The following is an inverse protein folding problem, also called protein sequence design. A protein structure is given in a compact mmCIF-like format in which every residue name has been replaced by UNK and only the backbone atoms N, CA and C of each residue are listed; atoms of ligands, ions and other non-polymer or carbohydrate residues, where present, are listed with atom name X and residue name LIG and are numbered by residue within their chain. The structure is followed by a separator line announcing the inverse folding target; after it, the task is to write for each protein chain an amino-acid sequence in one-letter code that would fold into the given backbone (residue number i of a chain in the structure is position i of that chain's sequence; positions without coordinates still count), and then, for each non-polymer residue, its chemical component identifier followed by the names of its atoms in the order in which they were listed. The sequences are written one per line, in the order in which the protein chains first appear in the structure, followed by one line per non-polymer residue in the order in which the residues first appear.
data_IF_125969461785
#
_entry.id   IF_125969461785
#
_cell.length_a   1.000
_cell.length_b   1.000
_cell.length_c   1.000
_cell.angle_alpha   90.00
_cell.angle_beta   90.00
_cell.angle_gamma   90.00
#
_symmetry.space_group_name_H-M   'P 1'
#
loop_
_entity.id
_entity.type
_entity.pdbx_description
1 polymer ?
#
# COMPACT_ATOMS: atom_id res chain seq x y z
N UNK A 1 -0.86 -71.04 -37.41
CA UNK A 1 -0.41 -71.87 -38.80
C UNK A 1 1.11 -70.60 -39.34
N UNK A 2 1.62 -70.88 -39.89
CA UNK A 2 3.08 -70.10 -40.71
C UNK A 2 3.26 -69.37 -40.14
N UNK A 3 4.31 -68.81 -39.28
CA UNK A 3 5.68 -68.87 -40.00
C UNK A 3 6.12 -67.95 -40.73
N UNK A 4 7.20 -66.94 -40.96
CA UNK A 4 8.64 -66.83 -41.36
C UNK A 4 9.72 -65.88 -41.06
N UNK A 5 10.34 -66.42 -40.42
CA UNK A 5 12.03 -65.39 -40.31
C UNK A 5 12.13 -63.96 -39.91
N UNK A 6 12.75 -63.73 -39.07
CA UNK A 6 14.14 -63.66 -38.84
C UNK A 6 15.66 -63.04 -39.47
N UNK A 7 16.30 -62.23 -39.11
CA UNK A 7 17.73 -61.68 -39.53
C UNK A 7 17.70 -60.95 -38.14
N UNK A 8 19.16 -61.39 -37.85
CA UNK A 8 19.62 -60.35 -36.79
C UNK A 8 20.79 -59.71 -37.42
N UNK A 9 21.29 -58.87 -37.24
CA UNK A 9 22.38 -57.91 -37.05
C UNK A 9 22.35 -56.95 -35.91
N UNK A 10 23.42 -57.01 -34.85
CA UNK A 10 23.93 -56.05 -34.34
C UNK A 10 25.54 -55.86 -35.14
N UNK A 11 25.71 -54.67 -35.89
CA UNK A 11 26.38 -53.97 -35.06
C UNK A 11 26.80 -52.47 -35.01
N UNK A 12 28.24 -52.03 -33.78
CA UNK A 12 28.80 -51.14 -33.93
C UNK A 12 28.12 -49.58 -33.92
N UNK A 13 28.83 -48.76 -32.56
CA UNK A 13 28.99 -47.29 -32.57
C UNK A 13 30.00 -46.73 -33.28
N UNK A 14 29.47 -45.91 -34.06
CA UNK A 14 30.22 -45.14 -34.69
C UNK A 14 30.27 -43.64 -33.63
N UNK A 15 31.16 -43.08 -32.85
CA UNK A 15 31.37 -41.74 -32.48
C UNK A 15 31.42 -40.67 -33.85
N UNK A 16 29.70 -40.13 -33.81
CA UNK A 16 29.80 -39.41 -34.79
C UNK A 16 30.21 -37.84 -34.32
N UNK A 17 30.99 -36.93 -34.29
CA UNK A 17 31.51 -35.34 -33.84
C UNK A 17 30.09 -35.07 -33.89
N UNK A 18 29.48 -34.50 -33.45
CA UNK A 18 28.41 -33.18 -33.06
C UNK A 18 29.10 -31.71 -33.75
N UNK A 19 29.30 -31.60 -34.64
CA UNK A 19 28.81 -29.99 -35.38
C UNK A 19 28.56 -28.90 -34.64
N UNK A 20 28.79 -28.17 -33.99
CA UNK A 20 27.82 -27.47 -33.58
C UNK A 20 27.80 -26.38 -34.31
N UNK A 21 26.31 -26.47 -34.63
CA UNK A 21 25.68 -25.24 -35.87
C UNK A 21 25.61 -23.74 -35.04
N UNK A 22 26.61 -23.22 -35.56
CA UNK A 22 26.98 -21.98 -35.03
C UNK A 22 26.35 -21.30 -36.17
N UNK A 23 24.67 -21.26 -36.59
CA UNK A 23 23.69 -20.14 -36.84
C UNK A 23 23.75 -19.11 -36.21
N UNK A 24 24.52 -18.10 -36.87
CA UNK A 24 24.15 -16.36 -36.47
C UNK A 24 23.14 -16.58 -35.92
N UNK A 25 22.61 -15.88 -34.70
CA UNK A 25 21.27 -15.10 -34.66
C UNK A 25 20.97 -14.50 -35.04
N UNK A 26 19.66 -14.23 -35.45
CA UNK A 26 19.46 -13.01 -36.74
C UNK A 26 19.79 -12.03 -35.26
N UNK A 27 20.33 -11.08 -35.93
CA UNK A 27 20.42 -9.81 -34.89
C UNK A 27 19.45 -9.01 -35.77
N UNK A 28 18.02 -8.83 -34.32
CA UNK A 28 17.08 -7.63 -34.90
C UNK A 28 17.90 -6.56 -34.89
N UNK A 29 17.24 -5.89 -36.05
CA UNK A 29 17.57 -4.34 -36.16
C UNK A 29 17.59 -3.44 -35.25
N UNK A 30 18.85 -2.65 -35.04
CA UNK A 30 18.91 -2.02 -33.87
C UNK A 30 17.94 -0.96 -33.42
N UNK A 31 16.77 -0.65 -33.08
CA UNK A 31 15.79 -0.10 -33.29
C UNK A 31 17.16 2.03 -33.33
N UNK A 32 16.29 2.70 -34.38
CA UNK A 32 16.45 3.73 -34.52
C UNK A 32 17.21 4.35 -32.97
N UNK A 33 18.29 5.51 -32.96
CA UNK A 33 18.17 6.49 -32.11
C UNK A 33 17.22 7.75 -31.95
N UNK A 34 16.73 8.07 -31.23
CA UNK A 34 15.83 9.02 -30.88
C UNK A 34 16.20 10.45 -31.48
N UNK A 35 15.32 11.01 -31.95
CA UNK A 35 15.87 12.44 -32.15
C UNK A 35 15.44 13.82 -31.57
N UNK A 36 16.04 14.19 -30.61
CA UNK A 36 15.71 15.00 -29.30
C UNK A 36 15.29 16.26 -30.21
N UNK A 37 15.80 16.82 -31.61
CA UNK A 37 15.49 17.89 -32.17
C UNK A 37 13.90 17.79 -32.87
N UNK A 38 13.60 17.07 -33.38
CA UNK A 38 12.05 16.37 -33.45
C UNK A 38 10.99 16.48 -32.91
N UNK A 39 11.87 15.73 -31.05
CA UNK A 39 11.34 15.65 -30.03
C UNK A 39 10.36 17.08 -29.64
N UNK A 40 11.76 17.90 -29.70
CA UNK A 40 11.19 19.24 -29.18
C UNK A 40 10.26 19.63 -30.38
N UNK A 41 9.95 19.75 -31.40
CA UNK A 41 9.42 20.37 -32.02
C UNK A 41 8.00 19.87 -32.16
N UNK A 42 7.79 18.89 -31.76
CA UNK A 42 6.38 17.84 -31.21
C UNK A 42 5.93 18.78 -30.00
N UNK A 43 6.99 18.84 -28.50
CA UNK A 43 6.56 18.94 -27.30
C UNK A 43 6.60 20.49 -27.95
N UNK A 44 7.06 21.30 -28.68
CA UNK A 44 6.47 22.48 -28.59
C UNK A 44 5.03 22.69 -29.33
N UNK A 45 4.31 21.83 -30.16
CA UNK A 45 3.18 21.75 -30.63
C UNK A 45 2.39 21.27 -30.12
N UNK A 46 2.28 20.27 -29.49
CA UNK A 46 1.29 19.23 -28.45
C UNK A 46 1.22 19.07 -27.29
N UNK A 47 2.35 19.60 -26.63
CA UNK A 47 2.93 19.07 -25.21
C UNK A 47 3.38 20.38 -24.51
N UNK A 48 3.82 21.22 -24.78
CA UNK A 48 3.67 22.79 -23.87
C UNK A 48 2.89 23.59 -23.86
N UNK A 49 1.30 23.05 -23.89
CA UNK A 49 0.27 23.85 -23.35
C UNK A 49 -0.46 23.14 -21.55
N UNK A 50 0.36 22.06 -21.37
CA UNK A 50 0.44 21.59 -20.04
C UNK A 50 1.80 21.57 -19.47
N UNK A 51 2.48 20.93 -19.83
CA UNK A 51 4.12 20.59 -19.80
C UNK A 51 4.93 21.13 -20.18
N UNK A 52 4.41 22.57 -20.84
CA UNK A 52 5.96 23.76 -20.89
C UNK A 52 6.52 22.69 -21.61
N UNK A 53 7.67 23.73 -22.35
CA UNK A 53 8.93 23.62 -22.99
C UNK A 53 9.78 23.21 -22.45
N UNK A 54 9.83 24.06 -20.87
CA UNK A 54 11.14 23.16 -20.27
C UNK A 54 10.91 21.98 -19.14
N UNK A 55 9.73 21.44 -19.82
CA UNK A 55 9.27 19.90 -18.72
C UNK A 55 8.20 20.08 -17.63
N UNK A 56 8.58 21.71 -16.97
CA UNK A 56 7.35 22.12 -15.77
C UNK A 56 6.25 22.19 -16.21
N UNK A 57 5.17 21.98 -14.91
CA UNK A 57 3.84 22.16 -14.91
C UNK A 57 3.10 23.19 -15.05
N UNK A 58 2.21 23.17 -16.07
CA UNK A 58 1.27 24.40 -16.41
C UNK A 58 0.23 24.67 -14.80
N UNK A 59 -0.03 23.53 -14.41
CA UNK A 59 -1.16 23.76 -13.07
C UNK A 59 -0.94 22.54 -12.36
N UNK A 60 -1.56 22.70 -11.07
CA UNK A 60 -1.10 21.69 -10.02
C UNK A 60 -2.04 19.99 -11.08
N UNK A 61 -1.04 19.48 -10.30
CA UNK A 61 -1.66 18.24 -11.03
C UNK A 61 -1.43 17.83 -12.32
N UNK A 62 -0.90 18.26 -13.01
CA UNK A 62 -0.05 18.00 -14.24
C UNK A 62 1.17 17.88 -13.75
N UNK A 63 1.78 16.43 -14.20
CA UNK A 63 3.56 15.95 -14.22
C UNK A 63 4.42 16.81 -14.39
N UNK A 64 5.31 17.02 -13.97
CA UNK A 64 6.71 17.45 -14.69
C UNK A 64 7.32 16.15 -15.34
N UNK A 65 7.74 16.83 -16.05
CA UNK A 65 8.36 15.65 -17.45
C UNK A 65 9.94 16.18 -17.37
N UNK A 66 10.69 17.34 -17.22
CA UNK A 66 11.94 17.44 -17.20
C UNK A 66 13.17 16.39 -16.54
N UNK A 67 13.87 15.96 -16.76
CA UNK A 67 14.72 15.01 -16.03
C UNK A 67 14.22 13.88 -15.95
N UNK A 68 13.15 13.33 -16.36
CA UNK A 68 12.58 12.32 -15.97
C UNK A 68 12.79 11.37 -16.73
N UNK A 69 12.61 9.84 -16.63
CA UNK A 69 13.52 8.63 -17.11
C UNK A 69 12.59 8.64 -18.37
N UNK A 70 13.80 8.46 -19.41
CA UNK A 70 13.35 8.32 -20.93
C UNK A 70 12.30 7.41 -20.96
N UNK A 71 12.87 6.21 -20.90
CA UNK A 71 12.11 4.34 -20.59
C UNK A 71 10.56 4.61 -20.08
N UNK A 72 10.50 5.67 -19.03
CA UNK A 72 8.98 5.64 -18.51
C UNK A 72 8.49 6.43 -19.14
N UNK A 73 9.04 7.67 -20.08
CA UNK A 73 7.97 8.34 -20.84
C UNK A 73 7.64 7.77 -21.90
N UNK A 74 8.51 6.95 -22.30
CA UNK A 74 7.95 6.02 -23.20
C UNK A 74 6.90 5.19 -23.23
N UNK A 75 7.32 4.23 -22.25
CA UNK A 75 6.17 3.34 -21.80
C UNK A 75 4.92 4.32 -21.09
N UNK A 76 5.00 5.19 -20.81
CA UNK A 76 3.50 6.05 -20.28
C UNK A 76 2.52 6.74 -21.63
N UNK A 77 3.61 6.88 -22.87
CA UNK A 77 3.39 7.24 -24.13
C UNK A 77 2.41 6.21 -24.86
N UNK A 78 3.56 4.82 -24.84
CA UNK A 78 2.80 3.96 -25.60
C UNK A 78 1.48 3.57 -24.83
N UNK A 79 1.37 3.52 -22.97
CA UNK A 79 0.19 2.64 -22.71
C UNK A 79 -1.07 4.27 -22.72
N UNK A 80 -0.89 5.26 -23.05
CA UNK A 80 -2.02 5.85 -23.33
C UNK A 80 -2.90 5.57 -24.94
N UNK A 81 -1.33 5.39 -25.87
CA UNK A 81 -1.58 4.85 -26.90
C UNK A 81 -2.67 3.91 -27.35
N UNK A 82 -2.49 2.81 -26.14
CA UNK A 82 -2.83 1.48 -26.32
C UNK A 82 -4.15 1.75 -25.41
N UNK A 83 -4.29 2.54 -24.83
CA UNK A 83 -5.23 2.84 -23.94
C UNK A 83 -5.21 2.02 -22.24
N UNK A 84 -4.29 1.53 -22.42
CA UNK A 84 -4.01 0.75 -20.70
C UNK A 84 -3.71 1.70 -19.53
N UNK A 85 -3.22 2.69 -19.74
CA UNK A 85 -3.46 4.21 -19.41
C UNK A 85 -4.70 5.24 -19.76
N UNK A 86 -5.55 5.30 -18.89
CA UNK A 86 -6.54 5.80 -19.25
C UNK A 86 -6.48 7.84 -19.24
N UNK A 87 -6.43 8.50 -20.19
CA UNK A 87 -7.01 10.12 -20.32
C UNK A 87 -6.89 10.10 -21.50
N UNK A 88 -8.18 11.04 -21.52
CA UNK A 88 -9.09 11.23 -22.56
C UNK A 88 -7.65 12.01 -23.50
N UNK A 89 -7.39 13.09 -23.16
CA UNK A 89 -6.22 14.32 -24.20
C UNK A 89 -5.14 13.69 -24.31
N UNK A 90 -4.33 12.60 -23.52
CA UNK A 90 -3.56 11.93 -23.70
C UNK A 90 -3.74 10.67 -24.68
N UNK A 91 -4.78 9.85 -24.61
CA UNK A 91 -5.44 8.98 -25.76
C UNK A 91 -4.94 9.67 -27.29
N UNK A 92 -5.84 10.51 -27.13
CA UNK A 92 -6.14 11.15 -28.35
C UNK A 92 -4.92 11.86 -29.03
N UNK A 93 -4.04 12.42 -28.07
CA UNK A 93 -2.43 13.26 -28.33
C UNK A 93 -1.73 11.88 -29.02
N UNK A 94 -1.69 10.69 -28.51
CA UNK A 94 -0.44 9.99 -28.44
C UNK A 94 -1.23 8.77 -30.20
N UNK A 95 -2.23 8.65 -29.83
CA UNK A 95 -3.34 8.23 -31.01
C UNK A 95 -2.75 8.54 -32.54
N UNK A 96 -2.33 9.73 -32.74
CA UNK A 96 -1.80 9.84 -33.79
C UNK A 96 -0.32 10.53 -34.58
N UNK A 97 0.25 10.05 -33.25
CA UNK A 97 1.50 9.96 -33.38
C UNK A 97 2.59 8.54 -33.28
N UNK A 98 3.38 8.41 -34.21
CA UNK A 98 4.62 7.27 -34.86
C UNK A 98 5.16 6.69 -33.61
N UNK A 99 5.74 5.84 -33.63
CA UNK A 99 6.99 5.25 -32.79
C UNK A 99 7.81 5.68 -32.59
N UNK A 100 8.14 6.49 -33.61
CA UNK A 100 9.42 7.73 -33.41
C UNK A 100 9.02 8.82 -32.88
N UNK A 101 7.77 8.94 -32.88
CA UNK A 101 7.53 10.24 -32.20
C UNK A 101 7.45 9.89 -30.98
N UNK A 102 6.81 9.11 -30.50
CA UNK A 102 6.62 8.31 -28.55
C UNK A 102 8.38 8.54 -28.20
N UNK A 103 9.19 8.27 -29.16
CA UNK A 103 10.42 7.71 -28.92
C UNK A 103 11.38 8.93 -28.23
N UNK A 104 11.24 10.41 -29.73
CA UNK A 104 11.72 11.45 -29.86
C UNK A 104 11.02 12.27 -28.71
N UNK A 105 9.88 12.48 -28.71
CA UNK A 105 9.03 13.16 -27.47
C UNK A 105 9.87 12.60 -26.05
N UNK A 106 9.83 11.62 -25.66
CA UNK A 106 10.15 10.67 -24.51
C UNK A 106 12.09 11.17 -24.38
N UNK A 107 12.70 10.99 -25.45
CA UNK A 107 14.00 11.26 -25.13
C UNK A 107 14.20 13.34 -25.20
N UNK A 108 13.70 14.05 -25.60
CA UNK A 108 13.40 15.54 -25.76
C UNK A 108 13.28 15.70 -23.88
N UNK A 109 11.88 15.26 -23.54
CA UNK A 109 12.33 16.05 -21.95
C UNK A 109 13.01 15.02 -20.71
N UNK A 110 13.38 14.02 -21.00
CA UNK A 110 14.53 12.83 -20.80
C UNK A 110 15.58 14.04 -20.72
N UNK A 111 15.94 14.71 -21.58
CA UNK A 111 17.41 15.41 -21.81
C UNK A 111 17.54 16.47 -20.92
N UNK A 112 16.58 17.55 -20.60
CA UNK A 112 16.03 18.77 -19.87
C UNK A 112 16.57 18.50 -18.54
N UNK A 113 17.35 19.74 -18.04
CA UNK A 113 17.64 19.85 -16.83
C UNK A 113 16.51 19.34 -15.83
N UNK A 114 16.67 19.34 -14.17
CA UNK A 114 15.44 18.89 -13.74
C UNK A 114 14.89 20.41 -12.97
N UNK A 115 13.53 20.44 -13.28
CA UNK A 115 13.15 22.37 -12.99
C UNK A 115 12.15 21.73 -12.05
N UNK A 116 12.18 22.49 -10.62
CA UNK A 116 10.86 22.09 -9.72
C UNK A 116 9.58 22.85 -10.13
N UNK A 117 8.83 22.06 -9.37
CA UNK A 117 6.81 22.95 -9.65
C UNK A 117 6.67 24.25 -8.88
N UNK A 118 6.20 24.90 -9.87
CA UNK A 118 6.00 26.20 -8.89
C UNK A 118 5.10 26.33 -8.33
N UNK A 119 3.96 25.30 -7.97
CA UNK A 119 3.09 25.02 -7.72
C UNK A 119 3.41 24.19 -6.60
N UNK A 120 4.07 23.83 -6.08
CA UNK A 120 4.52 23.04 -4.87
C UNK A 120 4.80 23.67 -3.85
N UNK A 121 5.36 24.91 -3.55
CA UNK A 121 5.80 25.50 -2.55
C UNK A 121 4.72 26.30 -2.04
N UNK A 122 3.88 25.01 -1.69
CA UNK A 122 2.70 25.57 -0.45
C UNK A 122 1.72 24.71 0.13
N UNK A 123 2.42 22.86 -0.21
CA UNK A 123 2.26 22.26 0.84
C UNK A 123 2.54 22.06 2.05
N UNK A 124 2.32 22.76 3.23
CA UNK A 124 2.51 22.10 4.72
C UNK A 124 2.34 20.52 4.51
N UNK A 125 3.47 19.58 4.77
CA UNK A 125 3.53 18.86 5.78
C UNK A 125 2.49 19.05 6.74
N UNK A 126 1.33 18.28 6.41
CA UNK A 126 0.78 17.62 7.70
C UNK A 126 1.28 16.55 7.97
N UNK A 127 2.07 16.07 8.96
CA UNK A 127 2.27 15.25 9.24
C UNK A 127 0.72 14.26 9.81
N UNK A 128 0.12 13.12 8.87
CA UNK A 128 -0.60 12.54 9.20
C UNK A 128 -1.01 12.20 11.37
N UNK A 129 0.43 11.57 11.85
CA UNK A 129 0.76 11.15 12.68
C UNK A 129 0.43 12.68 14.17
N UNK A 130 0.85 13.50 13.99
CA UNK A 130 0.34 15.11 15.01
C UNK A 130 -0.80 15.39 14.24
N UNK A 131 -1.27 15.00 13.30
CA UNK A 131 -3.04 15.10 13.34
C UNK A 131 -3.25 14.24 14.13
N UNK A 132 -3.25 13.32 13.72
CA UNK A 132 -4.14 12.21 14.65
C UNK A 132 -4.09 12.18 16.23
N UNK A 133 -2.82 12.60 16.36
CA UNK A 133 -2.38 13.26 17.87
C UNK A 133 -3.22 14.18 18.89
N UNK A 134 -3.56 15.31 17.85
CA UNK A 134 -4.50 16.07 18.20
C UNK A 134 -6.08 15.97 18.71
N UNK A 135 -6.71 15.01 17.22
CA UNK A 135 -7.64 14.58 17.05
C UNK A 135 -7.63 13.54 18.72
N UNK A 136 -6.75 12.49 18.46
CA UNK A 136 -7.16 11.36 19.33
C UNK A 136 -7.14 11.78 21.16
N UNK A 137 -6.33 13.45 21.46
CA UNK A 137 -6.98 13.75 23.07
C UNK A 137 -8.26 13.59 23.12
N UNK A 138 -9.34 14.06 22.84
CA UNK A 138 -10.91 13.67 22.77
C UNK A 138 -11.31 11.68 23.22
N UNK A 139 -10.57 11.17 22.53
CA UNK A 139 -10.71 9.56 22.71
C UNK A 139 -9.84 9.35 24.18
N UNK A 140 -8.64 9.79 24.21
CA UNK A 140 -7.58 9.89 25.35
C UNK A 140 -8.66 9.80 26.85
N UNK A 141 -9.64 10.57 27.08
CA UNK A 141 -10.73 11.05 28.05
C UNK A 141 -11.29 9.43 28.83
N UNK A 142 -11.39 8.29 27.42
CA UNK A 142 -11.93 7.67 28.07
C UNK A 142 -10.75 6.12 27.56
N UNK A 143 -10.55 6.39 26.49
CA UNK A 143 -9.56 4.93 26.30
C UNK A 143 -8.03 5.62 26.69
N UNK A 144 -8.03 6.15 27.49
CA UNK A 144 -6.47 6.51 28.45
C UNK A 144 -5.76 7.01 27.88
N UNK A 145 -4.06 7.59 28.45
CA UNK A 145 -3.23 8.07 27.97
C UNK A 145 -2.82 7.27 26.58
N UNK A 146 -2.48 7.73 25.08
CA UNK A 146 -2.02 6.87 24.28
C UNK A 146 -3.01 6.02 23.78
N UNK A 147 -4.03 5.52 24.57
CA UNK A 147 -5.14 5.09 24.42
C UNK A 147 -4.60 3.60 25.03
N UNK A 148 -4.12 3.46 26.14
CA UNK A 148 -4.18 2.89 26.97
C UNK A 148 -5.10 2.80 27.84
N UNK A 149 -6.35 1.91 28.25
CA UNK A 149 -7.53 2.11 28.46
C UNK A 149 -7.13 1.33 30.31
N UNK A 150 -7.28 1.92 31.53
CA UNK A 150 -7.16 1.41 32.61
C UNK A 150 -8.91 1.08 33.19
N UNK A 151 -9.58 1.84 32.58
CA UNK A 151 -11.09 1.58 33.04
C UNK A 151 -11.30 -0.18 32.23
N UNK A 152 -12.55 -0.78 33.21
CA UNK A 152 -12.84 -1.74 33.11
C UNK A 152 -13.97 -1.65 31.97
N UNK A 153 -14.15 -2.91 30.97
CA UNK A 153 -14.78 -2.98 29.76
C UNK A 153 -14.53 -2.03 28.48
N UNK A 154 -13.45 -0.94 29.34
CA UNK A 154 -13.30 0.36 27.83
C UNK A 154 -12.04 -0.63 27.20
N UNK A 155 -11.87 -0.58 26.21
CA UNK A 155 -11.00 -1.01 24.97
C UNK A 155 -9.85 -0.70 24.79
N UNK A 156 -8.83 -0.92 25.18
CA UNK A 156 -7.35 -0.21 24.87
C UNK A 156 -7.07 -0.34 23.57
N UNK A 157 -6.95 1.05 22.63
CA UNK A 157 -6.13 1.55 21.47
C UNK A 157 -4.97 1.43 20.73
N UNK A 158 -4.09 1.32 21.66
CA UNK A 158 -2.75 1.39 21.60
C UNK A 158 -2.53 0.19 20.56
N UNK A 159 -1.57 0.45 19.91
CA UNK A 159 -0.90 -0.72 18.82
C UNK A 159 -2.01 -1.66 18.10
N UNK A 160 -2.94 -0.88 18.52
CA UNK A 160 -4.41 -1.80 17.51
C UNK A 160 -3.86 -1.62 15.86
N UNK A 161 -4.65 -2.48 15.00
CA UNK A 161 -4.14 -2.37 13.51
C UNK A 161 -5.30 -1.27 12.75
N UNK A 162 -4.83 -0.07 12.18
CA UNK A 162 -4.97 1.03 11.82
C UNK A 162 -6.30 0.50 10.95
N UNK A 163 -6.44 -0.05 9.73
CA UNK A 163 -7.25 -0.81 8.91
C UNK A 163 -8.54 -1.29 10.19
N UNK A 164 -8.22 -1.86 10.67
CA UNK A 164 -9.54 -2.54 11.58
C UNK A 164 -10.03 -1.37 12.66
N UNK A 165 -8.55 -0.42 13.25
CA UNK A 165 -9.55 0.81 13.71
C UNK A 165 -10.52 1.45 12.96
N UNK A 166 -10.15 1.77 11.79
CA UNK A 166 -10.99 2.93 10.93
C UNK A 166 -12.67 1.95 10.74
N UNK A 167 -12.24 0.61 10.71
CA UNK A 167 -13.60 -0.11 10.38
C UNK A 167 -14.57 -0.25 11.40
N UNK A 168 -13.84 -0.30 12.60
CA UNK A 168 -14.21 -0.03 14.03
C UNK A 168 -15.10 0.83 14.29
N UNK A 169 -14.85 2.37 14.02
CA UNK A 169 -15.00 3.47 14.26
C UNK A 169 -16.66 3.65 13.22
N UNK A 170 -16.02 3.04 12.02
CA UNK A 170 -17.01 3.03 11.48
C UNK A 170 -18.79 2.40 11.11
N UNK A 171 -18.24 1.22 11.46
CA UNK A 171 -19.64 0.42 12.64
C UNK A 171 -19.77 0.70 13.93
N UNK A 172 -19.41 2.04 14.48
CA UNK A 172 -20.32 2.61 15.29
C UNK A 172 -20.93 4.10 14.83
N UNK A 173 -20.43 4.63 13.86
CA UNK A 173 -21.31 5.24 13.31
C UNK A 173 -22.18 5.06 12.58
N UNK A 174 -22.20 4.07 12.22
CA UNK A 174 -23.35 3.61 11.38
C UNK A 174 -24.19 2.43 11.92
N UNK A 175 -23.92 2.26 13.50
CA UNK A 175 -25.02 1.42 14.42
C UNK A 175 -25.03 -0.11 13.79
N UNK A 176 -23.47 -0.11 13.09
CA UNK A 176 -23.67 -1.78 12.93
C UNK A 176 -22.80 -2.50 14.34
N UNK A 177 -22.53 -1.82 15.02
CA UNK A 177 -22.39 -2.16 16.61
C UNK A 177 -23.17 -2.01 17.75
N UNK A 178 -24.33 -3.36 18.13
CA UNK A 178 -25.05 -2.68 19.20
C UNK A 178 -24.96 -1.89 20.54
N UNK A 179 -25.66 -1.44 20.77
CA UNK A 179 -25.61 -0.60 21.90
C UNK A 179 -23.89 -0.51 22.90
N UNK A 180 -23.45 0.50 22.00
CA UNK A 180 -22.40 1.10 22.84
C UNK A 180 -22.39 2.64 23.23
N UNK A 181 -22.02 2.91 24.10
CA UNK A 181 -21.47 4.53 24.51
C UNK A 181 -21.01 5.15 23.75
N UNK A 182 -20.21 4.50 22.64
CA UNK A 182 -19.25 5.00 21.72
C UNK A 182 -20.03 6.03 20.65
N UNK A 183 -21.63 5.49 20.70
CA UNK A 183 -22.45 5.93 19.80
C UNK A 183 -22.51 7.70 19.97
N UNK A 184 -23.13 7.81 21.21
CA UNK A 184 -23.29 9.04 21.85
C UNK A 184 -21.91 9.91 21.55
N UNK A 185 -20.66 9.59 21.69
CA UNK A 185 -19.39 9.81 22.19
C UNK A 185 -18.60 9.92 21.03
N UNK A 186 -19.06 9.44 19.82
CA UNK A 186 -18.30 9.49 19.13
C UNK A 186 -18.42 10.90 18.03
N UNK A 187 -16.82 12.00 18.01
CA UNK A 187 -17.59 12.92 17.17
C UNK A 187 -17.80 12.36 15.57
N UNK A 188 -18.73 13.78 14.81
CA UNK A 188 -18.57 13.20 13.03
C UNK A 188 -16.99 13.66 12.67
N UNK A 189 -16.59 12.62 12.20
CA UNK A 189 -15.60 12.54 11.65
C UNK A 189 -15.29 12.31 10.56
N UNK A 190 -14.55 12.97 9.04
CA UNK A 190 -14.20 12.74 8.22
C UNK A 190 -13.10 11.33 7.94
N UNK A 191 -13.19 10.95 7.22
CA UNK A 191 -12.89 9.46 6.50
C UNK A 191 -10.92 10.02 6.89
N UNK A 192 -10.48 10.91 6.69
CA UNK A 192 -8.75 11.20 6.50
C UNK A 192 -8.77 11.18 8.14
N UNK A 193 -9.69 11.84 9.08
CA UNK A 193 -9.58 12.39 10.83
C UNK A 193 -9.32 10.86 11.33
N UNK A 194 -9.88 10.03 10.70
CA UNK A 194 -10.36 8.40 10.93
C UNK A 194 -9.17 7.82 11.21
N UNK A 195 -8.68 8.33 9.81
CA UNK A 195 -7.29 7.29 9.50
C UNK A 195 -6.10 7.88 10.19
N UNK A 196 -5.86 9.35 10.44
CA UNK A 196 -5.16 9.55 11.56
C UNK A 196 -5.19 9.16 12.35
N UNK A 197 -6.19 9.34 13.09
CA UNK A 197 -7.03 8.80 14.45
C UNK A 197 -6.08 7.44 14.50
N UNK A 198 -6.43 6.54 13.91
CA UNK A 198 -6.27 5.38 13.46
C UNK A 198 -4.41 4.94 13.57
N UNK A 199 -3.86 5.91 12.93
CA UNK A 199 -2.25 5.68 12.85
C UNK A 199 -1.76 6.08 14.22
N UNK A 200 -2.29 6.93 14.53
CA UNK A 200 -1.96 7.72 15.93
C UNK A 200 -1.57 6.82 17.08
N UNK A 201 -3.07 6.02 17.48
CA UNK A 201 -2.92 4.95 18.02
C UNK A 201 -2.66 3.10 17.62
N UNK A 202 -2.19 2.86 16.58
CA UNK A 202 -1.48 1.91 16.04
C UNK A 202 -0.25 2.68 16.55
N UNK A 203 0.26 3.46 16.52
CA UNK A 203 1.76 3.97 17.39
C UNK A 203 2.00 3.97 18.50
N UNK A 204 1.40 3.46 19.51
CA UNK A 204 1.63 3.94 20.71
C UNK A 204 1.97 2.54 20.94
N UNK A 205 2.74 2.51 22.10
CA UNK A 205 2.75 1.34 23.22
C UNK A 205 1.82 0.81 23.88
N UNK A 206 1.61 -0.43 23.64
CA UNK A 206 0.61 -0.65 24.65
C UNK A 206 1.07 -1.22 25.66
N UNK A 207 0.71 -0.74 27.11
CA UNK A 207 0.85 -1.67 27.84
C UNK A 207 0.39 -3.10 28.05
N UNK A 208 1.41 -3.50 29.35
CA UNK A 208 0.95 -4.92 29.68
C UNK A 208 -0.03 -4.74 30.40
N UNK A 209 -0.50 -5.58 30.66
CA UNK A 209 -2.06 -5.63 32.15
C UNK A 209 -1.71 -7.10 32.44
N UNK A 210 -1.92 -7.39 33.78
CA UNK A 210 -1.44 -8.61 34.92
C UNK A 210 -2.79 -9.46 34.36
N UNK A 211 -2.48 -10.63 35.17
CA UNK A 211 -3.60 -11.64 34.51
C UNK A 211 -5.02 -11.59 35.29
N UNK A 212 -5.98 -11.01 34.75
CA UNK A 212 -7.65 -10.82 35.42
C UNK A 212 -7.91 -12.25 36.56
N UNK A 213 -8.47 -11.62 37.39
CA UNK A 213 -9.42 -12.51 38.55
C UNK A 213 -9.72 -13.59 37.89
N UNK A 214 -10.71 -13.43 36.62
CA UNK A 214 -11.63 -14.11 36.10
C UNK A 214 -11.06 -14.96 34.59
N UNK A 215 -11.08 -16.28 34.54
CA UNK A 215 -10.23 -17.22 33.71
C UNK A 215 -8.98 -17.33 34.12
N UNK A 216 -8.42 -18.51 33.28
CA UNK A 216 -7.46 -19.20 33.59
C UNK A 216 -6.55 -19.07 32.13
N UNK A 217 -5.54 -18.30 32.31
CA UNK A 217 -4.64 -18.16 31.31
C UNK A 217 -4.14 -19.50 30.14
N UNK A 218 -3.77 -20.58 31.23
CA UNK A 218 -3.05 -21.73 30.43
C UNK A 218 -4.07 -22.38 30.08
N UNK A 219 -5.26 -22.59 30.72
CA UNK A 219 -6.76 -23.23 29.91
C UNK A 219 -7.09 -22.46 28.38
N UNK A 220 -6.74 -21.11 28.27
CA UNK A 220 -6.57 -20.08 27.88
C UNK A 220 -5.74 -20.12 26.39
N UNK A 221 -4.55 -20.47 26.93
CA UNK A 221 -3.70 -20.89 25.85
C UNK A 221 -3.35 -22.03 24.46
N UNK A 222 -4.09 -23.01 25.32
CA UNK A 222 -4.65 -24.29 24.82
C UNK A 222 -5.85 -23.80 23.44
N UNK A 223 -6.98 -23.48 24.00
CA UNK A 223 -8.31 -23.07 23.22
C UNK A 223 -7.62 -21.89 22.02
N UNK A 224 -6.41 -21.12 22.55
CA UNK A 224 -6.50 -19.97 21.15
C UNK A 224 -5.63 -20.50 20.32
N UNK A 225 -5.15 -21.40 19.83
CA UNK A 225 -4.44 -22.04 19.03
C UNK A 225 -4.82 -21.68 17.55
N UNK A 226 -6.63 -22.17 17.52
CA UNK A 226 -7.20 -21.86 16.43
C UNK A 226 -7.35 -20.17 15.79
N UNK A 227 -7.53 -19.48 16.81
CA UNK A 227 -7.31 -18.14 17.11
C UNK A 227 -6.14 -17.03 16.54
N UNK A 228 -4.81 -17.89 16.38
CA UNK A 228 -3.48 -17.45 16.28
C UNK A 228 -3.53 -17.64 14.98
N UNK A 229 -4.03 -17.93 14.54
CA UNK A 229 -4.00 -18.22 12.58
C UNK A 229 -3.99 -16.58 11.58
N UNK A 230 -5.07 -16.23 12.80
CA UNK A 230 -5.49 -14.62 11.82
C UNK A 230 -4.76 -13.53 12.84
N UNK A 231 -5.31 -13.61 14.23
CA UNK A 231 -4.51 -12.77 15.19
C UNK A 231 -2.95 -12.95 15.59
N UNK A 232 -2.83 -13.91 15.00
CA UNK A 232 -1.18 -14.24 15.54
C UNK A 232 -0.99 -15.30 16.60
N UNK A 233 -0.14 -16.05 16.83
CA UNK A 233 0.24 -16.84 18.38
C UNK A 233 -0.11 -16.13 19.70
N UNK A 234 0.47 -14.78 19.75
CA UNK A 234 0.43 -14.17 21.13
C UNK A 234 -0.98 -13.09 21.12
N UNK A 235 -1.44 -13.25 19.70
CA UNK A 235 -2.37 -12.33 19.41
C UNK A 235 -2.12 -11.16 19.03
N UNK A 236 -1.19 -10.54 18.53
CA UNK A 236 -0.89 -9.62 17.74
C UNK A 236 -0.47 -9.38 16.38
N UNK A 237 -1.72 -9.34 15.65
CA UNK A 237 -2.09 -9.54 14.39
C UNK A 237 -0.79 -8.82 13.60
N UNK A 238 -0.84 -9.23 11.95
CA UNK A 238 0.41 -8.59 11.14
C UNK A 238 -0.32 -8.35 10.00
N UNK A 239 -1.95 -8.52 9.93
CA UNK A 239 -3.16 -8.42 8.52
C UNK A 239 -3.51 -7.00 9.59
N UNK A 240 -3.36 -5.84 8.36
CA UNK A 240 -4.22 -4.20 9.14
C UNK A 240 -5.73 -4.36 9.44
N UNK A 241 -6.48 -5.57 9.02
CA UNK A 241 -8.20 -5.48 9.00
C UNK A 241 -8.45 -6.19 10.11
N UNK A 242 -7.17 -7.20 11.16
CA UNK A 242 -7.48 -7.98 11.71
C UNK A 242 -6.94 -7.78 12.99
N UNK A 243 -7.62 -7.72 14.41
CA UNK A 243 -7.42 -6.83 15.46
C UNK A 243 -6.59 -7.85 16.15
N UNK A 244 -5.58 -6.78 16.57
CA UNK A 244 -4.43 -7.26 18.06
C UNK A 244 -5.29 -7.44 19.10
N UNK A 245 -5.31 -8.73 19.50
CA UNK A 245 -6.10 -8.87 20.62
C UNK A 245 -5.29 -8.74 22.31
N UNK A 246 -4.13 -9.03 22.16
CA UNK A 246 -3.24 -8.95 23.14
C UNK A 246 -3.02 -7.69 23.70
N UNK A 247 -2.49 -7.89 25.03
CA UNK A 247 -2.66 -6.36 26.40
C UNK A 247 -4.15 -6.47 26.51
N UNK A 248 -5.15 -6.73 26.09
CA UNK A 248 -6.70 -5.90 25.84
C UNK A 248 -7.52 -6.44 27.20
N UNK A 249 -8.40 -5.19 27.50
CA UNK A 249 -9.34 -5.26 28.48
C UNK A 249 -9.88 -6.99 29.17
N UNK A 250 -9.76 -7.60 29.44
CA UNK A 250 -10.20 -9.01 29.84
C UNK A 250 -11.49 -8.94 29.26
N UNK A 251 -12.67 -8.35 30.29
CA UNK A 251 -14.00 -7.81 29.96
C UNK A 251 -14.53 -7.28 28.68
N UNK A 252 -13.78 -6.31 28.04
CA UNK A 252 -13.76 -5.97 27.17
C UNK A 252 -14.11 -7.37 25.86
N UNK A 253 -12.54 -7.96 25.89
CA UNK A 253 -12.66 -9.03 24.89
C UNK A 253 -13.73 -10.51 25.51
N UNK A 254 -14.29 -10.20 26.42
CA UNK A 254 -15.46 -11.47 26.67
C UNK A 254 -16.75 -10.94 26.24
N UNK A 255 -16.75 -9.38 26.11
CA UNK A 255 -17.85 -8.71 26.00
C UNK A 255 -17.61 -8.84 24.18
N UNK A 256 -16.82 -8.82 23.39
CA UNK A 256 -16.43 -8.78 22.14
C UNK A 256 -16.51 -9.96 21.58
N UNK A 257 -16.05 -10.84 21.78
CA UNK A 257 -16.35 -12.14 21.63
C UNK A 257 -17.89 -13.11 21.58
N UNK A 258 -18.33 -12.87 22.26
CA UNK A 258 -19.70 -12.94 22.57
C UNK A 258 -20.62 -12.59 21.69
N UNK A 259 -20.33 -11.01 21.76
CA UNK A 259 -21.54 -10.33 20.65
C UNK A 259 -20.93 -10.90 19.22
N UNK A 260 -20.35 -11.79 19.17
CA UNK A 260 -20.18 -12.47 17.68
C UNK A 260 -20.82 -13.32 17.18
N UNK A 261 -21.06 -13.90 18.73
CA UNK A 261 -22.42 -14.75 18.56
C UNK A 261 -23.77 -14.37 17.71
N UNK A 262 -24.22 -13.32 18.12
CA UNK A 262 -25.54 -12.39 17.98
C UNK A 262 -25.63 -11.03 17.57
N UNK A 263 -24.47 -10.15 18.00
CA UNK A 263 -24.62 -8.84 17.53
C UNK A 263 -23.65 -8.30 16.20
N UNK A 264 -22.56 -8.81 16.63
CA UNK A 264 -21.75 -8.54 15.55
C UNK A 264 -21.76 -9.68 14.27
N UNK A 265 -21.98 -9.25 13.28
CA UNK A 265 -21.53 -9.70 11.81
C UNK A 265 -21.12 -9.42 11.05
N UNK A 266 -20.02 -10.92 11.74
CA UNK A 266 -18.98 -11.05 10.69
C UNK A 266 -18.81 -12.98 10.86
N UNK A 267 -19.22 -13.38 9.81
CA UNK A 267 -19.63 -15.01 9.39
C UNK A 267 -18.12 -15.82 10.14
N UNK A 268 -17.12 -15.52 9.28
CA UNK A 268 -15.70 -15.83 9.84
C UNK A 268 -15.77 -15.85 11.22
N UNK A 269 -15.93 -15.01 11.73
CA UNK A 269 -15.25 -14.70 13.23
C UNK A 269 -16.84 -15.64 14.10
N UNK A 270 -17.84 -15.45 13.69
CA UNK A 270 -18.47 -16.43 14.28
C UNK A 270 -18.87 -17.94 14.64
N UNK A 271 -17.89 -18.54 13.44
CA UNK A 271 -17.92 -19.92 13.42
C UNK A 271 -16.93 -20.01 14.13
N UNK A 272 -15.65 -19.65 14.47
CA UNK A 272 -14.52 -20.26 15.60
C UNK A 272 -15.27 -19.59 17.18
N UNK A 273 -16.29 -18.81 17.24
CA UNK A 273 -16.86 -18.41 18.45
C UNK A 273 -18.25 -19.21 19.00
N UNK A 274 -19.21 -19.37 18.36
CA UNK A 274 -20.50 -20.07 18.26
C UNK A 274 -20.56 -20.83 19.33
N UNK A 275 -19.77 -22.32 19.29
CA UNK A 275 -19.43 -23.35 20.31
C UNK A 275 -18.62 -23.47 21.51
N UNK A 276 -18.34 -22.13 21.60
CA UNK A 276 -17.62 -22.05 22.94
C UNK A 276 -18.31 -21.87 24.11
N UNK A 277 -18.20 -22.72 25.32
CA UNK A 277 -18.80 -21.90 26.87
C UNK A 277 -18.12 -20.59 27.03
N UNK A 278 -19.15 -19.94 28.10
CA UNK A 278 -18.48 -18.94 28.48
C UNK A 278 -17.58 -19.08 29.45
N UNK A 279 -16.77 -20.15 29.88
CA UNK A 279 -15.98 -20.31 30.80
C UNK A 279 -14.46 -20.23 29.75
N UNK A 280 -14.74 -21.06 28.36
CA UNK A 280 -13.87 -21.10 27.64
C UNK A 280 -13.69 -19.82 27.15
N UNK A 281 -14.62 -18.33 26.93
CA UNK A 281 -14.16 -17.45 26.44
C UNK A 281 -13.53 -16.41 27.61
N UNK A 282 -14.13 -16.86 28.90
CA UNK A 282 -13.38 -15.99 30.02
C UNK A 282 -11.46 -16.70 29.98
N UNK A 283 -11.36 -17.87 29.82
CA UNK A 283 -9.90 -18.51 29.66
C UNK A 283 -9.47 -17.68 28.15
N UNK A 284 -9.81 -17.52 27.28
CA UNK A 284 -9.36 -17.27 26.21
C UNK A 284 -9.12 -15.78 26.44
N UNK A 285 -10.20 -14.77 26.64
CA UNK A 285 -9.76 -13.38 27.18
C UNK A 285 -8.29 -13.88 28.42
N UNK A 286 -8.53 -14.09 29.18
CA UNK A 286 -7.08 -13.93 30.00
C UNK A 286 -6.34 -14.32 29.53
N UNK A 287 -6.11 -15.42 28.84
CA UNK A 287 -4.64 -15.72 27.61
C UNK A 287 -4.17 -14.55 27.16
N UNK A 288 -4.82 -13.84 26.53
CA UNK A 288 -4.39 -12.66 25.61
C UNK A 288 -4.38 -11.71 26.45
N UNK A 289 -5.18 -11.09 27.51
CA UNK A 289 -4.58 -10.52 27.84
C UNK A 289 -3.43 -9.78 28.66
N UNK A 290 -2.98 -11.24 28.85
CA UNK A 290 -1.32 -11.47 29.63
C UNK A 290 -0.77 -11.15 28.42
N UNK A 291 -0.79 -11.23 26.99
CA UNK A 291 0.27 -11.51 26.53
C UNK A 291 0.88 -9.99 25.98
N UNK A 292 1.79 -9.94 25.69
CA UNK A 292 3.30 -8.74 25.14
C UNK A 292 2.45 -8.23 23.69
N UNK A 293 2.19 -7.44 23.70
CA UNK A 293 1.67 -6.50 22.52
C UNK A 293 2.81 -5.54 22.27
N UNK A 294 3.00 -4.92 20.60
CA UNK A 294 3.68 -4.11 20.42
C UNK A 294 3.21 -2.98 19.46
N UNK A 295 3.64 -2.20 18.98
CA UNK A 295 2.93 -1.01 18.05
C UNK A 295 3.19 -1.84 16.72
N UNK A 296 1.30 -1.76 16.02
CA UNK A 296 1.34 -1.57 14.73
C UNK A 296 2.32 -0.80 13.91
N UNK A 297 2.70 0.26 13.99
CA UNK A 297 2.83 0.95 13.13
C UNK A 297 3.89 1.88 13.82
N UNK A 298 5.01 2.76 13.14
CA UNK A 298 6.41 3.14 13.66
C UNK A 298 5.87 5.05 13.71
N UNK A 299 4.39 5.76 14.17
CA UNK A 299 4.17 6.68 14.30
C UNK A 299 4.83 7.76 13.08
N UNK A 300 5.83 9.07 13.65
CA UNK A 300 6.11 9.99 12.73
C UNK A 300 7.10 9.38 11.88
N UNK A 301 7.93 7.88 12.33
CA UNK A 301 9.44 7.55 11.26
C UNK A 301 8.75 6.71 10.30
N UNK A 302 7.33 6.48 10.10
CA UNK A 302 6.15 6.30 9.22
C UNK A 302 6.71 6.37 7.71
N UNK A 303 6.17 7.76 7.96
CA UNK A 303 6.69 8.50 6.19
C UNK A 303 7.72 8.49 5.48
N UNK A 304 8.76 8.54 6.38
CA UNK A 304 10.50 8.47 6.37
C UNK A 304 10.71 7.24 5.69
N UNK A 305 10.19 6.10 6.67
CA UNK A 305 10.56 4.30 6.15
C UNK A 305 9.90 4.24 4.91
N UNK A 306 8.33 4.51 4.88
CA UNK A 306 7.88 4.53 3.69
C UNK A 306 8.68 4.97 2.27
N UNK A 307 9.57 6.10 2.74
CA UNK A 307 9.93 6.98 1.29
C UNK A 307 11.16 5.85 1.20
N UNK A 308 11.48 5.18 2.01
CA UNK A 308 13.15 4.31 2.03
C UNK A 308 12.53 3.43 1.02
N UNK A 309 11.41 2.57 1.35
CA UNK A 309 10.85 1.55 0.41
C UNK A 309 10.36 2.14 -0.61
N UNK A 310 10.04 3.24 -1.16
CA UNK A 310 9.47 3.80 -1.58
C UNK A 310 10.86 3.55 -3.41
N UNK A 311 11.83 4.20 -2.65
CA UNK A 311 13.08 4.80 -3.13
C UNK A 311 14.02 3.85 -3.07
N UNK A 312 13.51 2.70 -3.19
CA UNK A 312 14.70 1.16 -3.49
C UNK A 312 14.25 1.22 -5.65
N UNK A 313 13.28 1.82 -6.36
CA UNK A 313 12.86 1.71 -7.39
C UNK A 313 12.71 3.40 -7.94
N UNK A 314 12.21 4.29 -6.73
CA UNK A 314 11.85 5.49 -7.23
C UNK A 314 12.83 6.36 -7.25
N UNK A 315 13.93 6.45 -6.75
CA UNK A 315 15.15 6.80 -6.79
C UNK A 315 15.91 7.41 -8.23
N UNK A 316 16.12 8.75 -8.22
CA UNK A 316 17.14 8.85 -9.74
C UNK A 316 18.17 8.11 -9.61
N UNK A 317 18.49 7.44 -8.55
CA UNK A 317 19.82 6.55 -9.17
C UNK A 317 19.84 5.12 -8.70
N UNK A 318 18.56 4.79 -8.76
CA UNK A 318 18.37 3.06 -8.78
C UNK A 318 19.06 2.63 -10.12
N UNK A 319 19.41 1.62 -10.45
CA UNK A 319 19.47 0.37 -10.85
C UNK A 319 18.52 -0.29 -10.85
N UNK A 320 17.80 -0.03 -12.09
CA UNK A 320 16.20 -0.54 -12.48
C UNK A 320 16.43 -2.05 -13.71
N UNK A 321 17.44 -1.75 -14.33
CA UNK A 321 17.16 -2.85 -15.47
C UNK A 321 16.59 -2.69 -16.25
N UNK A 322 15.26 -3.40 -16.79
CA UNK A 322 14.64 -3.00 -18.00
C UNK A 322 13.11 -2.64 -16.83
N UNK A 323 12.81 -2.21 -15.72
CA UNK A 323 11.87 -1.50 -15.20
C UNK A 323 11.67 -0.09 -15.77
N UNK A 324 10.45 0.25 -16.08
CA UNK A 324 9.70 1.82 -16.57
C UNK A 324 9.42 2.06 -15.12
N UNK A 325 10.21 2.77 -14.15
CA UNK A 325 9.86 3.47 -13.16
C UNK A 325 9.95 4.89 -13.23
N UNK A 326 8.99 5.50 -13.02
CA UNK A 326 9.14 7.30 -12.60
C UNK A 326 10.21 7.23 -11.47
N UNK A 327 11.28 8.38 -11.87
CA UNK A 327 11.77 9.39 -10.39
C UNK A 327 10.20 10.60 -9.92
N UNK A 328 10.28 10.34 -8.73
CA UNK A 328 8.91 11.03 -8.26
C UNK A 328 9.44 12.13 -6.88
N UNK A 329 10.85 12.41 -7.43
CA UNK A 329 11.49 13.35 -6.53
C UNK A 329 11.68 14.63 -7.37
N UNK A 330 10.65 15.55 -6.19
CA UNK A 330 10.49 17.03 -6.73
C UNK A 330 9.25 16.77 -7.68
N UNK A 331 8.15 15.87 -7.85
CA UNK A 331 7.40 15.83 -8.69
C UNK A 331 6.06 16.80 -8.16
N UNK A 332 5.35 17.08 -8.63
CA UNK A 332 4.10 17.63 -8.41
C UNK A 332 2.63 17.02 -7.47
N UNK A 333 2.73 17.60 -5.81
CA UNK A 333 2.46 17.02 -5.02
C UNK A 333 0.60 16.33 -5.42
N UNK A 334 0.28 16.85 -6.22
CA UNK A 334 -1.40 16.65 -6.42
C UNK A 334 -1.30 15.61 -7.88
N UNK A 335 -0.49 15.50 -8.62
CA UNK A 335 -0.22 14.78 -9.57
C UNK A 335 0.34 13.41 -8.79
N UNK A 336 1.10 13.05 -7.87
CA UNK A 336 1.55 11.91 -6.74
C UNK A 336 0.53 11.68 -6.22
N UNK A 337 -0.64 12.50 -5.77
CA UNK A 337 -1.84 11.63 -4.47
C UNK A 337 -2.70 11.07 -5.39
N UNK A 338 -2.51 12.05 -6.93
CA UNK A 338 -3.69 11.13 -8.27
C UNK A 338 -3.42 10.45 -8.48
N UNK A 339 -1.89 10.16 -8.94
CA UNK A 339 -1.64 8.62 -9.42
C UNK A 339 -1.57 7.73 -8.57
N UNK A 340 -0.81 7.95 -7.31
CA UNK A 340 -1.05 6.81 -6.03
C UNK A 340 -2.68 6.16 -5.65
N UNK A 341 -3.63 7.24 -5.83
CA UNK A 341 -4.85 7.07 -5.58
C UNK A 341 -5.45 5.93 -6.88
N UNK A 342 -5.38 6.56 -8.02
CA UNK A 342 -5.48 5.39 -8.96
C UNK A 342 -4.59 4.20 -8.90
N UNK A 343 -3.55 4.33 -8.73
CA UNK A 343 -3.19 2.86 -8.59
C UNK A 343 -3.72 1.95 -7.37
N UNK A 344 -4.17 2.40 -6.37
CA UNK A 344 -4.60 1.70 -5.32
C UNK A 344 -6.12 1.29 -5.55
N UNK A 345 -6.92 2.17 -6.16
CA UNK A 345 -8.04 2.27 -7.03
C UNK A 345 -8.39 1.13 -7.91
N UNK A 346 -7.44 0.55 -8.72
CA UNK A 346 -7.48 -0.18 -10.15
C UNK A 346 -7.41 0.43 -10.91
N UNK A 347 -7.54 1.98 -10.96
CA UNK A 347 -7.76 2.62 -12.50
C UNK A 347 -6.89 3.40 -12.97
N UNK A 348 -5.85 2.03 -12.74
CA UNK A 348 -4.22 3.01 -13.38
C UNK A 348 -3.47 1.20 -13.25
N UNK A 349 -3.39 0.97 -14.40
CA UNK A 349 -2.95 -0.95 -14.11
C UNK A 349 -1.62 -0.91 -14.40
N UNK A 350 -1.23 -1.30 -12.93
CA UNK A 350 0.18 -1.36 -12.91
C UNK A 350 -0.08 -2.43 -11.47
N UNK A 351 0.39 -3.77 -11.82
CA UNK A 351 -0.23 -4.78 -10.36
C UNK A 351 1.24 -4.67 -9.17
N UNK A 352 1.95 -4.18 -9.86
CA UNK A 352 3.13 -3.67 -8.66
C UNK A 352 2.73 -2.69 -8.07
N UNK A 353 2.07 -1.26 -8.47
CA UNK A 353 2.04 -0.23 -8.27
C UNK A 353 0.67 -0.52 -7.32
N UNK A 354 -0.21 -1.08 -7.57
CA UNK A 354 -1.63 -1.40 -7.16
C UNK A 354 -1.49 -1.73 -5.60
N UNK A 355 -0.79 -2.93 -5.28
CA UNK A 355 -0.23 -3.72 -4.14
C UNK A 355 0.73 -3.25 -3.58
N UNK A 356 1.26 -2.42 -3.78
CA UNK A 356 1.89 -1.32 -3.24
C UNK A 356 1.34 0.05 -2.69
N UNK A 357 0.35 0.32 -3.03
CA UNK A 357 -0.31 1.29 -2.81
C UNK A 357 -1.34 0.86 -2.09
N UNK A 358 -2.24 -0.46 -2.18
CA UNK A 358 -3.19 -0.67 -1.57
C UNK A 358 -3.17 -0.93 -0.13
N UNK A 359 -2.17 -0.91 0.67
CA UNK A 359 -2.23 -0.66 2.31
C UNK A 359 -2.52 0.87 2.74
N UNK A 360 -2.42 1.64 1.99
CA UNK A 360 -2.36 3.21 2.37
C UNK A 360 -3.51 3.74 1.89
N UNK A 361 -3.74 4.41 2.99
CA UNK A 361 -4.81 5.60 3.45
C UNK A 361 -4.71 6.92 2.47
N UNK A 362 -5.62 7.81 2.89
CA UNK A 362 -5.91 8.82 1.55
C UNK A 362 -4.72 9.58 2.27
N UNK A 363 -4.74 9.71 3.22
CA UNK A 363 -3.70 10.77 3.91
C UNK A 363 -2.36 10.15 4.45
N UNK A 364 -2.10 8.76 4.12
CA UNK A 364 -0.76 8.35 4.15
C UNK A 364 -0.36 8.74 2.52
N UNK A 365 -1.21 8.32 1.93
CA UNK A 365 -1.00 8.98 0.30
C UNK A 365 -0.48 10.46 0.22
N UNK A 366 -1.15 11.35 0.66
CA UNK A 366 -1.11 13.29 0.73
C UNK A 366 0.19 13.10 1.63
N UNK A 367 0.69 12.49 2.75
CA UNK A 367 1.82 12.53 3.16
C UNK A 367 2.84 12.38 2.48
N UNK A 368 3.50 11.12 1.66
CA UNK A 368 4.24 10.66 1.16
C UNK A 368 4.27 11.50 -0.23
N UNK A 369 2.79 11.69 -0.56
CA UNK A 369 3.15 12.95 -2.11
C UNK A 369 3.78 14.26 -1.62
N UNK A 370 3.75 15.10 -0.39
CA UNK A 370 3.68 16.32 -0.02
C UNK A 370 5.41 16.01 0.73
N UNK A 371 5.93 14.71 1.06
CA UNK A 371 7.00 14.40 0.96
C UNK A 371 8.27 14.30 0.01
N UNK A 372 7.39 13.74 -1.20
CA UNK A 372 8.36 13.58 -2.43
C UNK A 372 8.04 14.94 -3.23
N UNK A 373 7.10 15.44 -3.08
CA UNK A 373 6.95 17.10 -3.76
C UNK A 373 8.10 18.32 -3.08
N UNK A 374 8.51 18.18 -2.03
CA UNK A 374 9.48 18.27 -1.15
C UNK A 374 10.73 18.06 -1.26
N UNK A 375 11.32 17.38 -2.09
CA UNK A 375 12.46 16.71 -2.39
C UNK A 375 13.12 17.29 -3.40
N UNK A 376 14.39 17.31 -3.30
CA UNK A 376 15.49 18.27 -4.45
C UNK A 376 14.86 17.57 -5.78
N UNK A 377 14.57 17.99 -7.26
CA UNK A 377 14.46 17.65 -8.16
C UNK A 377 16.05 17.08 -8.75
N UNK A 378 16.45 16.26 -9.35
CA UNK A 378 17.73 15.53 -9.22
C UNK A 378 17.36 14.57 -10.76
#
# INVERSE_FOLDING_TARGET
MKTILLAFLLPFALIGCMEQDKSPGKVMPEKPKADIAAGKTIAARDCVGCHRLDGSNAAPAIPILAAQRERYLLAALEAYKAGTRVHAALKDLTGHMSEADLRNVAAYYASLPAVASAWSTKAQVISPYESGKKLAQACEKCHGEGGNSTTTAVPSLAGQQPRYMVLAVQEYLHAERERSPMHAMLPRLERAELENIALYFASQTPAQRPAPAAGDPAAGEALSAVCGGCHGPSGVSTDSATPTLASQDPVYLVKAIKAYRTTRKRERMREYVAGLSDKEIENIAAFYTTQKSQPAEKGEAFLKELAQKCNRCHNPKADLGDLAVPNIHGQDRDYLVMALRAYRDDRREVSMMHRMSLPYSDTIIEGISAYYAGQPTK
#
